data_IF_231885197477
#
_entry.id   IF_231885197477
#
_cell.length_a   1.000
_cell.length_b   1.000
_cell.length_c   1.000
_cell.angle_alpha   90.00
_cell.angle_beta   90.00
_cell.angle_gamma   90.00
#
_symmetry.space_group_name_H-M   'P 1'
#
loop_
_entity.id
_entity.type
_entity.pdbx_description
1 polymer ?
#
# COMPACT_ATOMS: atom_id res chain seq x y z
N UNK A 1 -7.85 -7.09 -8.14
CA UNK A 1 -7.78 -8.17 -9.45
C UNK A 1 -7.08 -7.53 -10.16
N UNK A 2 -6.11 -8.74 -10.99
CA UNK A 2 -5.64 -8.44 -12.39
C UNK A 2 -6.61 -8.58 -13.37
N UNK A 3 -6.10 -8.65 -14.58
CA UNK A 3 -7.06 -8.19 -16.12
C UNK A 3 -7.77 -9.29 -16.50
N UNK A 4 -7.03 -10.47 -15.80
CA UNK A 4 -8.16 -11.96 -16.15
C UNK A 4 -8.99 -12.00 -14.83
N UNK A 5 -9.64 -10.86 -13.67
CA UNK A 5 -9.99 -11.11 -12.60
C UNK A 5 -9.39 -12.19 -11.76
N UNK A 6 -8.44 -12.67 -11.55
CA UNK A 6 -7.69 -12.90 -10.17
C UNK A 6 -7.56 -12.00 -9.42
N UNK A 7 -7.90 -12.67 -7.78
CA UNK A 7 -8.18 -11.56 -6.57
C UNK A 7 -6.48 -12.06 -5.80
N UNK A 8 -6.10 -11.18 -5.34
CA UNK A 8 -5.13 -10.99 -4.38
C UNK A 8 -5.36 -10.01 -3.28
N UNK A 9 -5.26 -10.98 -1.91
CA UNK A 9 -5.10 -10.87 -0.99
C UNK A 9 -4.32 -10.92 -0.07
N UNK A 10 -3.51 -9.75 0.90
CA UNK A 10 -2.70 -9.32 2.17
C UNK A 10 -3.53 -10.24 3.06
N UNK A 11 -2.50 -10.79 3.98
CA UNK A 11 -3.03 -11.84 5.04
C UNK A 11 -2.32 -11.92 6.20
N UNK A 12 -2.01 -10.70 6.64
CA UNK A 12 -1.14 -10.22 7.34
C UNK A 12 -1.04 -10.64 8.65
N UNK A 13 -2.20 -10.18 9.35
CA UNK A 13 -2.51 -10.78 10.99
C UNK A 13 -2.18 -11.98 11.25
N UNK A 14 -0.89 -12.56 11.48
CA UNK A 14 -0.58 -13.24 12.49
C UNK A 14 -0.05 -14.54 11.12
N UNK A 15 -0.46 -14.31 9.71
CA UNK A 15 -0.42 -15.70 8.58
C UNK A 15 0.91 -14.61 7.81
N UNK A 16 1.26 -13.39 7.78
CA UNK A 16 2.04 -13.21 7.05
C UNK A 16 2.39 -13.78 5.29
N UNK A 17 1.32 -13.91 4.95
CA UNK A 17 0.96 -13.94 3.58
C UNK A 17 0.14 -13.42 2.61
N UNK A 18 0.58 -13.44 1.60
CA UNK A 18 -0.35 -12.93 0.29
C UNK A 18 -0.71 -14.42 -0.29
N UNK A 19 -2.10 -13.94 -0.82
CA UNK A 19 -3.15 -15.20 -1.08
C UNK A 19 -3.42 -14.78 -2.69
N UNK A 20 -3.40 -15.87 -3.98
CA UNK A 20 -4.12 -15.37 -5.27
C UNK A 20 -5.47 -16.48 -5.30
N UNK A 21 -6.18 -16.04 -5.95
CA UNK A 21 -7.39 -16.95 -6.18
C UNK A 21 -8.08 -16.34 -7.60
N UNK A 22 -8.53 -17.10 -7.80
CA UNK A 22 -9.49 -17.17 -9.34
C UNK A 22 -10.40 -15.73 -8.80
N UNK A 23 -11.41 -15.44 -9.84
CA UNK A 23 -12.22 -14.88 -10.01
C UNK A 23 -13.68 -15.15 -8.93
N UNK A 24 -13.76 -16.84 -9.48
CA UNK A 24 -14.34 -16.62 -8.06
C UNK A 24 -14.34 -17.55 -7.46
N UNK A 25 -13.68 -16.63 -6.31
CA UNK A 25 -12.79 -17.06 -5.22
C UNK A 25 -12.13 -18.17 -4.54
N UNK A 26 -11.74 -19.41 -6.20
CA UNK A 26 -10.84 -20.53 -5.82
C UNK A 26 -10.03 -20.03 -5.06
N UNK A 27 -9.04 -20.78 -4.26
CA UNK A 27 -7.38 -20.68 -3.95
C UNK A 27 -6.67 -21.27 -4.84
N UNK A 28 -5.26 -20.77 -5.70
CA UNK A 28 -4.76 -20.65 -6.66
C UNK A 28 -3.48 -20.54 -5.90
N UNK A 29 -2.98 -20.13 -4.88
CA UNK A 29 -1.60 -20.05 -4.58
C UNK A 29 -1.42 -19.20 -3.23
N UNK A 30 -0.58 -19.13 -2.43
CA UNK A 30 0.02 -18.32 -1.64
C UNK A 30 1.87 -18.42 -1.73
N UNK A 31 2.24 -17.22 -0.99
CA UNK A 31 3.31 -17.26 -0.61
C UNK A 31 3.82 -15.93 0.31
N UNK A 32 4.86 -15.90 0.73
CA UNK A 32 5.23 -15.17 2.29
C UNK A 32 5.51 -15.96 3.38
N UNK A 33 6.25 -15.52 3.92
CA UNK A 33 6.78 -16.36 5.35
C UNK A 33 7.08 -15.33 6.82
N UNK A 34 6.81 -15.65 7.95
CA UNK A 34 7.11 -14.12 8.48
C UNK A 34 8.63 -14.06 8.92
N UNK A 35 8.66 -13.16 8.96
CA UNK A 35 10.29 -12.40 8.79
C UNK A 35 10.43 -11.03 8.43
N UNK A 36 11.40 -10.45 7.96
CA UNK A 36 12.22 -9.59 7.13
C UNK A 36 12.93 -9.29 6.25
N UNK A 37 13.49 -10.85 5.55
CA UNK A 37 13.99 -11.00 4.50
C UNK A 37 13.10 -10.67 3.51
N UNK A 38 13.60 -10.89 1.74
CA UNK A 38 13.32 -11.12 0.48
C UNK A 38 11.63 -12.13 0.78
N UNK A 39 10.91 -11.26 0.19
CA UNK A 39 9.99 -12.38 0.38
C UNK A 39 9.29 -12.91 1.37
N UNK A 40 9.64 -12.23 2.39
CA UNK A 40 9.29 -12.59 3.52
C UNK A 40 8.13 -11.11 4.44
N UNK A 41 7.19 -11.28 5.23
CA UNK A 41 6.37 -10.11 5.70
C UNK A 41 6.56 -10.13 7.39
N UNK A 42 6.88 -9.08 7.61
CA UNK A 42 6.27 -8.93 9.03
C UNK A 42 4.42 -8.89 9.35
N UNK A 43 4.18 -7.83 8.35
CA UNK A 43 2.55 -7.49 8.31
C UNK A 43 2.21 -7.30 7.02
N UNK A 44 2.04 -7.93 6.38
CA UNK A 44 1.74 -7.48 4.78
C UNK A 44 0.33 -7.21 5.04
N UNK A 45 0.24 -5.36 4.54
CA UNK A 45 -1.46 -4.98 5.08
C UNK A 45 -2.06 -4.02 3.73
N UNK A 46 -1.46 -4.15 2.88
CA UNK A 46 -1.95 -3.72 1.10
C UNK A 46 -1.20 -4.54 0.39
N UNK A 47 -2.30 -4.45 -0.63
CA UNK A 47 -2.11 -5.24 -1.85
C UNK A 47 -2.34 -4.43 -2.87
N UNK A 48 -1.66 -4.30 -3.93
CA UNK A 48 -2.27 -3.92 -5.42
C UNK A 48 -1.46 -4.59 -6.39
N UNK A 49 -1.65 -4.33 -7.53
CA UNK A 49 -0.99 -4.78 -8.87
C UNK A 49 -1.58 -3.33 -9.88
N UNK A 50 0.48 -3.25 -10.41
CA UNK A 50 0.29 -2.42 -10.99
C UNK A 50 -0.40 -2.59 -12.66
N UNK A 51 0.07 -1.52 -13.59
CA UNK A 51 -0.46 -1.59 -15.08
C UNK A 51 0.39 -2.40 -15.44
N UNK A 52 1.57 -2.26 -14.96
CA UNK A 52 2.54 -3.29 -15.98
C UNK A 52 2.53 -4.87 -15.17
N UNK A 53 1.52 -4.86 -14.56
CA UNK A 53 1.28 -5.94 -14.25
C UNK A 53 2.11 -6.93 -12.84
N UNK A 54 2.73 -5.77 -12.04
CA UNK A 54 3.53 -6.66 -11.12
C UNK A 54 2.38 -6.42 -9.46
N UNK A 55 2.85 -7.28 -8.14
CA UNK A 55 2.12 -7.43 -7.28
C UNK A 55 2.79 -6.45 -6.23
N UNK A 56 2.47 -5.31 -6.14
CA UNK A 56 3.01 -4.32 -4.64
C UNK A 56 2.75 -4.73 -3.02
N UNK A 57 3.05 -5.05 -2.60
CA UNK A 57 2.88 -5.31 -1.28
C UNK A 57 3.35 -4.58 0.17
N UNK A 58 2.58 -4.04 0.78
CA UNK A 58 3.08 -3.00 1.93
C UNK A 58 3.18 -3.78 3.32
N UNK A 59 4.56 -4.02 3.37
CA UNK A 59 4.99 -4.54 4.57
C UNK A 59 5.01 -3.73 5.48
N UNK A 60 3.63 -3.86 6.70
CA UNK A 60 3.88 -2.53 7.58
C UNK A 60 4.84 -2.27 8.14
N UNK A 61 4.88 -3.35 9.47
CA UNK A 61 5.24 -3.57 10.65
C UNK A 61 6.90 -3.93 9.88
N UNK A 62 7.71 -3.83 8.72
CA UNK A 62 8.90 -3.94 8.13
C UNK A 62 9.03 -2.38 7.25
N UNK A 63 8.19 -1.47 7.47
CA UNK A 63 8.07 -0.10 7.00
C UNK A 63 8.70 -0.08 5.77
N UNK A 64 8.40 -0.97 4.49
CA UNK A 64 8.73 -1.23 3.22
C UNK A 64 7.65 -1.42 2.23
N UNK A 65 7.88 -0.95 1.47
CA UNK A 65 6.87 -1.95 -0.42
C UNK A 65 8.02 -2.89 -1.29
N UNK A 66 7.03 -4.49 -0.78
CA UNK A 66 7.87 -5.16 -1.98
C UNK A 66 6.96 -5.52 -2.97
N UNK A 67 7.92 -5.90 -4.07
CA UNK A 67 7.39 -6.14 -5.25
C UNK A 67 7.97 -7.21 -6.05
N UNK A 68 6.15 -7.82 -6.45
CA UNK A 68 6.21 -9.41 -6.67
C UNK A 68 5.99 -9.60 -7.87
N UNK A 69 6.54 -10.52 -8.92
CA UNK A 69 5.09 -11.03 -9.81
C UNK A 69 4.39 -11.33 -9.44
N UNK A 70 3.27 -11.74 -10.70
CA UNK A 70 2.13 -12.50 -10.29
C UNK A 70 1.90 -14.03 -9.57
N UNK A 71 3.01 -14.90 -9.58
CA UNK A 71 3.01 -15.99 -9.52
C UNK A 71 4.02 -16.01 -7.97
N UNK A 72 4.27 -14.65 -7.46
CA UNK A 72 4.45 -14.86 -6.40
C UNK A 72 6.24 -14.86 -6.16
N UNK A 73 7.06 -14.70 -6.94
CA UNK A 73 8.20 -14.67 -7.25
C UNK A 73 9.09 -13.05 -6.46
N UNK A 74 9.94 -13.07 -5.52
CA UNK A 74 9.74 -11.07 -5.43
C UNK A 74 10.65 -10.77 -6.52
N UNK A 75 11.04 -9.71 -6.67
CA UNK A 75 11.62 -9.04 -7.66
C UNK A 75 12.62 -7.62 -7.40
N UNK A 76 11.90 -6.93 -6.26
CA UNK A 76 12.66 -6.01 -4.83
C UNK A 76 12.18 -5.10 -4.38
N UNK A 77 12.73 -4.60 -3.64
CA UNK A 77 12.20 -3.78 -2.54
C UNK A 77 12.01 -2.17 -3.14
N UNK A 78 10.93 -1.11 -2.80
CA UNK A 78 11.33 -0.20 -3.44
C UNK A 78 12.42 0.66 -2.33
N UNK A 79 13.09 1.67 -2.74
CA UNK A 79 14.83 2.29 -2.19
C UNK A 79 13.81 3.12 -0.69
N UNK A 80 12.64 3.51 -0.97
CA UNK A 80 11.80 4.47 -0.06
C UNK A 80 12.01 3.99 1.31
N UNK A 81 12.11 4.79 2.23
CA UNK A 81 11.81 4.74 3.88
C UNK A 81 10.85 5.13 4.01
N UNK A 82 9.66 4.18 4.38
CA UNK A 82 8.06 4.85 5.21
C UNK A 82 8.56 4.04 6.41
N UNK A 83 7.31 4.45 6.88
CA UNK A 83 6.58 4.37 8.35
C UNK A 83 5.50 4.13 8.60
N UNK A 84 5.28 2.39 8.10
CA UNK A 84 3.86 1.58 8.42
C UNK A 84 3.00 1.73 7.62
N UNK A 85 3.63 1.58 5.97
CA UNK A 85 3.19 1.45 4.92
C UNK A 85 1.30 0.83 4.67
N UNK A 86 0.36 1.25 4.87
CA UNK A 86 -1.27 1.06 4.96
C UNK A 86 -1.98 0.09 3.28
N UNK A 87 -2.40 0.57 3.33
CA UNK A 87 -3.44 0.60 1.74
C UNK A 87 -2.64 1.33 0.32
N UNK A 88 -2.53 1.26 -0.25
CA UNK A 88 -1.77 2.50 -1.31
C UNK A 88 -3.07 2.24 -2.47
N UNK A 89 -3.07 3.58 -2.98
CA UNK A 89 -3.30 3.86 -4.33
C UNK A 89 -2.38 4.64 -5.65
N UNK A 90 -2.80 3.54 -6.26
CA UNK A 90 -1.93 4.20 -7.97
C UNK A 90 -2.74 4.80 -9.00
N UNK A 91 -2.27 5.93 -9.34
CA UNK A 91 -3.04 6.92 -10.47
C UNK A 91 -2.95 6.15 -11.52
N UNK A 92 -3.44 6.48 -12.68
CA UNK A 92 -3.55 6.76 -14.61
C UNK A 92 -2.43 7.44 -14.93
N UNK A 93 -1.26 8.04 -13.78
CA UNK A 93 -0.01 8.70 -14.81
C UNK A 93 1.03 7.69 -13.71
N UNK A 94 0.67 6.64 -13.08
CA UNK A 94 2.09 5.64 -12.33
C UNK A 94 2.37 6.28 -10.51
N UNK A 95 1.79 7.77 -10.45
CA UNK A 95 1.79 7.73 -9.44
C UNK A 95 1.24 7.24 -8.06
N UNK A 96 2.34 6.86 -6.91
CA UNK A 96 1.78 6.09 -5.74
C UNK A 96 1.44 6.98 -4.91
N UNK A 97 0.57 6.95 -3.97
CA UNK A 97 0.19 7.89 -2.95
C UNK A 97 -0.21 6.28 -1.86
N UNK A 98 1.02 6.93 -0.73
CA UNK A 98 0.62 5.78 0.46
C UNK A 98 0.65 6.63 2.05
N UNK A 99 -0.05 6.22 2.57
CA UNK A 99 -0.47 6.63 3.51
C UNK A 99 0.27 5.94 4.78
N UNK A 100 0.96 6.58 5.64
CA UNK A 100 1.77 6.05 6.71
C UNK A 100 1.30 5.46 8.02
N UNK A 101 1.04 4.52 8.49
CA UNK A 101 0.28 4.41 9.60
C UNK A 101 0.97 4.52 10.47
N UNK A 102 1.97 4.27 10.49
CA UNK A 102 2.85 4.54 11.93
C UNK A 102 3.49 5.59 11.80
N UNK A 103 3.67 6.57 11.13
CA UNK A 103 3.96 7.48 10.70
C UNK A 103 3.16 9.12 10.65
N UNK A 104 1.66 8.81 10.18
CA UNK A 104 0.81 9.84 10.43
C UNK A 104 1.46 10.92 8.96
N UNK A 105 1.59 10.40 8.31
CA UNK A 105 2.64 10.89 6.92
C UNK A 105 1.22 10.11 5.64
N UNK A 106 1.78 11.15 4.14
CA UNK A 106 1.18 10.56 3.40
C UNK A 106 2.39 10.26 2.14
N UNK A 107 3.02 9.51 1.75
CA UNK A 107 4.09 9.64 0.97
C UNK A 107 3.39 9.58 -0.38
N UNK A 108 3.50 10.35 -1.55
CA UNK A 108 3.85 10.27 -3.02
C UNK A 108 5.37 9.88 -3.77
N UNK A 109 5.17 8.91 -4.50
CA UNK A 109 6.03 8.15 -4.93
C UNK A 109 5.96 7.72 -6.36
N UNK A 110 6.60 7.63 -7.25
CA UNK A 110 7.51 7.70 -8.94
C UNK A 110 6.88 5.83 -8.73
N UNK A 111 6.43 5.33 -9.71
CA UNK A 111 6.46 3.80 -10.21
C UNK A 111 7.67 3.04 -9.91
N UNK A 112 9.04 3.67 -9.52
CA UNK A 112 10.37 3.12 -9.12
C UNK A 112 10.42 3.38 -7.49
N UNK A 113 9.34 3.70 -6.82
CA UNK A 113 9.13 3.77 -5.21
C UNK A 113 10.26 4.97 -4.69
N UNK A 114 10.31 5.99 -6.03
CA UNK A 114 11.13 7.20 -5.66
C UNK A 114 10.49 8.38 -4.77
N UNK A 115 10.63 9.13 -4.00
CA UNK A 115 9.73 10.00 -3.29
C UNK A 115 9.26 11.21 -4.24
N UNK A 116 8.43 11.67 -4.39
CA UNK A 116 7.96 13.12 -4.92
C UNK A 116 7.68 13.87 -4.01
N UNK A 117 6.76 13.38 -2.88
CA UNK A 117 6.48 14.35 -2.22
C UNK A 117 6.34 13.63 -0.56
N UNK A 118 6.07 14.43 0.24
CA UNK A 118 5.30 13.84 1.87
C UNK A 118 5.01 14.75 2.21
N UNK A 119 3.67 14.86 3.22
CA UNK A 119 3.23 15.73 3.84
C UNK A 119 2.56 15.08 5.05
N UNK A 120 2.33 15.84 6.26
CA UNK A 120 1.37 14.58 7.71
C UNK A 120 2.68 15.70 9.06
N UNK A 121 1.73 15.05 9.89
CA UNK A 121 2.79 15.29 11.02
C UNK A 121 2.22 13.91 12.39
N UNK A 122 3.52 13.61 12.68
CA UNK A 122 4.02 12.42 13.04
C UNK A 122 3.36 12.07 14.29
N UNK A 123 2.58 12.84 15.45
CA UNK A 123 1.34 12.92 16.33
C UNK A 123 0.45 11.93 15.69
N UNK A 124 -0.35 12.24 14.28
CA UNK A 124 -1.53 11.86 13.93
C UNK A 124 -1.36 10.65 13.13
N UNK A 125 -1.00 9.58 14.01
CA UNK A 125 -0.90 8.33 13.52
C UNK A 125 -2.07 7.52 13.04
N UNK A 126 -1.87 6.29 12.08
CA UNK A 126 -3.45 5.63 12.04
C UNK A 126 -3.79 6.32 11.06
N UNK A 127 -3.11 6.77 9.65
CA UNK A 127 -3.37 6.93 8.57
C UNK A 127 -3.78 5.65 7.88
N UNK A 128 -4.68 5.61 7.36
CA UNK A 128 -5.39 3.96 6.92
C UNK A 128 -5.69 3.82 4.95
N UNK A 129 -6.93 4.64 5.18
CA UNK A 129 -6.94 5.47 3.81
C UNK A 129 -7.26 5.92 2.95
N UNK A 130 -6.29 5.88 1.68
CA UNK A 130 -6.55 6.63 0.65
C UNK A 130 -7.17 6.73 -0.72
N UNK A 131 -7.85 7.44 -1.25
CA UNK A 131 -8.15 7.65 -2.69
C UNK A 131 -7.93 8.96 -3.51
N UNK A 132 -8.00 8.50 -4.83
CA UNK A 132 -8.47 9.64 -5.69
C UNK A 132 -9.37 9.77 -6.94
N UNK A 133 -9.33 11.14 -6.97
CA UNK A 133 -10.69 11.33 -8.20
C UNK A 133 -10.04 11.72 -9.53
N UNK A 134 -11.02 11.77 -10.18
CA UNK A 134 -10.51 12.16 -11.49
C UNK A 134 -10.07 13.40 -11.75
N UNK A 135 -9.75 14.26 -10.98
CA UNK A 135 -9.57 15.52 -10.96
C UNK A 135 -8.00 15.72 -10.31
N UNK A 136 -7.60 14.18 -9.71
CA UNK A 136 -6.42 14.35 -9.26
C UNK A 136 -6.39 15.03 -7.59
N UNK A 137 -7.55 15.15 -7.26
CA UNK A 137 -7.95 15.23 -5.76
C UNK A 137 -7.52 13.81 -4.86
N UNK A 138 -6.60 14.39 -3.82
CA UNK A 138 -6.45 12.97 -2.77
C UNK A 138 -7.47 13.33 -1.58
N UNK A 139 -8.01 11.86 -1.07
CA UNK A 139 -8.69 12.19 0.07
C UNK A 139 -7.83 11.06 0.90
N UNK A 140 -7.65 11.95 2.05
CA UNK A 140 -6.76 10.44 3.16
C UNK A 140 -7.61 10.64 4.53
N UNK A 141 -7.88 9.58 4.97
CA UNK A 141 -8.50 9.48 6.65
C UNK A 141 -7.36 9.99 7.58
N UNK A 142 -7.48 11.17 8.14
CA UNK A 142 -6.62 11.64 9.12
C UNK A 142 -7.22 11.39 10.43
N UNK A 143 -6.27 11.10 11.29
CA UNK A 143 -6.78 10.94 12.47
C UNK A 143 -6.68 12.39 13.29
N UNK A 144 -7.44 13.05 14.01
CA UNK A 144 -7.51 14.01 14.87
C UNK A 144 -6.72 13.51 16.64
N UNK A 145 -6.89 14.23 17.32
CA UNK A 145 -6.60 14.47 18.38
C UNK A 145 -7.47 13.55 19.03
N UNK A 146 -6.51 12.90 20.01
CA UNK A 146 -7.20 11.79 20.49
C UNK A 146 -9.02 12.07 21.51
N UNK A 147 -9.36 11.24 21.60
CA UNK A 147 -11.61 11.60 21.55
C UNK A 147 -11.70 12.68 21.01
N UNK A 148 -10.84 12.99 19.49
CA UNK A 148 -11.63 13.18 18.26
C UNK A 148 -12.21 12.76 17.54
N UNK A 149 -13.22 12.92 16.40
CA UNK A 149 -13.77 12.09 15.72
C UNK A 149 -12.75 12.36 14.35
N UNK A 150 -12.11 10.89 13.64
CA UNK A 150 -11.66 11.00 12.11
C UNK A 150 -12.39 12.04 11.16
N UNK A 151 -11.20 12.44 10.10
CA UNK A 151 -11.58 13.47 9.37
C UNK A 151 -11.69 12.42 8.00
N UNK A 152 -12.41 13.11 6.66
CA UNK A 152 -11.36 12.86 5.58
C UNK A 152 -11.38 13.96 4.94
N UNK A 153 -9.85 14.37 4.89
CA UNK A 153 -9.42 15.77 4.47
C UNK A 153 -9.12 15.25 2.70
N UNK A 154 -9.30 16.40 2.13
CA UNK A 154 -9.49 16.38 0.02
C UNK A 154 -8.40 17.20 0.22
N UNK A 155 -6.81 16.96 -0.15
CA UNK A 155 -6.03 17.72 -1.30
C UNK A 155 -6.44 17.94 -2.37
N UNK A 156 -6.16 19.08 -2.70
CA UNK A 156 -6.56 19.95 -4.69
C UNK A 156 -5.66 20.09 -4.74
N UNK A 157 -4.82 20.02 -6.02
CA UNK A 157 -3.88 20.81 -6.87
C UNK A 157 -4.37 21.79 -6.99
N UNK A 158 -3.63 23.25 -6.53
CA UNK A 158 -4.14 24.31 -7.04
C UNK A 158 -4.29 24.81 -8.34
N UNK A 159 -5.45 24.90 -8.71
CA UNK A 159 -5.48 25.74 -10.15
C UNK A 159 -4.69 27.21 -10.41
#
# INVERSE_FOLDING_TARGET
>A
MNDVGEIFIADGYANARVHKFTSDGKHIMSWGDPGSGDGQFNLPHGVWIDRQGQVLVSDRENDRIQVFTQDGSFVKSWPTKLIGPALMYIDDDDIVYIPEHNGGMVSVLNHDGERLAQWGELKYRSCHGIWVDSRKDVYVVTPGDWGKGRRVVKYSLKG
#
